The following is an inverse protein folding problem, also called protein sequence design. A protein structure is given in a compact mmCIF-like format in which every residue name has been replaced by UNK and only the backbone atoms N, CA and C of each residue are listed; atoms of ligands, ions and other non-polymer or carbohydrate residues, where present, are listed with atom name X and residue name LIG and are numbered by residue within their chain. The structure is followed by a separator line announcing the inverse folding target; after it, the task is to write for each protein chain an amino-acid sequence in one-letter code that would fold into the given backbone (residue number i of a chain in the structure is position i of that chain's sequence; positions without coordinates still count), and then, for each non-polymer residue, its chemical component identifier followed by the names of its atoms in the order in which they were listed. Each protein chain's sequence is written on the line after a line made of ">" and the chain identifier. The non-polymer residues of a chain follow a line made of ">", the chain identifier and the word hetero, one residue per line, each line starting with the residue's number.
data_IF_516999617491
#
_entry.id   IF_516999617491
#
_cell.length_a   1.000
_cell.length_b   1.000
_cell.length_c   1.000
_cell.angle_alpha   90.00
_cell.angle_beta   90.00
_cell.angle_gamma   90.00
#
_symmetry.space_group_name_H-M   'P 1'
#
loop_
_entity.id
_entity.type
_entity.pdbx_description
1 polymer ?
#
# COMPACT_ATOMS: atom_id res chain seq x y z
N UNK A 1 5.30 7.00 7.60
CA UNK A 1 4.38 6.27 8.14
C UNK A 1 5.13 5.17 9.46
N UNK A 2 4.16 5.17 10.02
CA UNK A 2 4.09 4.66 11.95
C UNK A 2 4.41 3.02 11.78
N UNK A 3 4.31 2.27 12.68
CA UNK A 3 4.92 1.09 12.98
C UNK A 3 3.37 0.03 12.90
N UNK A 4 3.53 -0.42 11.69
CA UNK A 4 1.68 -1.42 11.42
C UNK A 4 2.68 -2.71 11.61
N UNK A 5 2.62 -3.42 12.66
CA UNK A 5 2.59 -4.47 13.10
C UNK A 5 1.31 -5.33 13.39
N UNK A 6 1.10 -7.01 13.24
CA UNK A 6 0.01 -7.21 13.82
C UNK A 6 0.72 -7.09 15.29
N UNK A 7 -0.42 -7.45 16.17
CA UNK A 7 -0.31 -7.07 17.24
C UNK A 7 -1.84 -7.21 18.20
N UNK A 8 -2.16 -6.79 19.32
CA UNK A 8 -3.47 -6.94 19.74
C UNK A 8 -3.81 -5.33 20.61
N UNK A 9 -4.35 -4.46 19.92
CA UNK A 9 -4.67 -3.35 20.35
C UNK A 9 -5.44 -3.17 21.69
N UNK A 10 -5.05 -2.42 22.54
CA UNK A 10 -6.01 -2.56 24.02
C UNK A 10 -6.86 -1.52 23.94
N UNK A 11 -8.21 -1.30 23.96
CA UNK A 11 -9.16 -0.86 23.86
C UNK A 11 -8.86 0.62 24.71
N UNK A 12 -9.44 1.07 24.80
CA UNK A 12 -9.63 2.55 25.73
C UNK A 12 -9.45 2.45 27.03
N UNK A 13 -10.77 1.77 27.62
CA UNK A 13 -10.15 1.51 29.26
C UNK A 13 -9.41 0.38 29.78
N UNK A 14 -8.80 -0.43 29.02
CA UNK A 14 -7.81 -0.96 28.87
C UNK A 14 -6.28 0.11 29.02
N UNK A 15 -5.87 0.86 28.10
CA UNK A 15 -4.85 1.49 27.70
C UNK A 15 -4.88 2.82 29.06
N UNK A 16 -6.23 3.11 29.47
CA UNK A 16 -5.52 3.95 30.86
C UNK A 16 -4.64 3.51 31.95
N UNK A 17 -4.35 2.42 31.74
CA UNK A 17 -4.03 1.85 32.86
C UNK A 17 -2.55 1.82 32.86
N UNK A 18 -2.20 2.07 31.49
CA UNK A 18 -0.65 2.03 30.92
C UNK A 18 -0.33 3.36 30.28
N UNK A 19 -1.23 4.28 30.60
CA UNK A 19 -0.60 5.74 29.85
C UNK A 19 0.28 6.36 30.66
N UNK A 20 0.50 6.13 31.27
CA UNK A 20 1.95 6.89 32.58
C UNK A 20 2.78 5.87 32.33
N UNK A 21 3.17 5.04 31.61
CA UNK A 21 4.08 3.70 31.38
C UNK A 21 4.53 4.20 29.99
N UNK A 22 3.38 4.44 29.63
CA UNK A 22 3.67 4.96 27.60
C UNK A 22 4.67 5.73 27.80
N UNK A 23 3.82 7.25 28.11
CA UNK A 23 4.52 8.32 28.56
C UNK A 23 6.15 8.81 28.99
N UNK A 24 6.08 7.62 30.05
CA UNK A 24 7.68 8.08 30.75
C UNK A 24 8.69 7.25 30.45
N UNK A 25 8.50 5.73 29.41
CA UNK A 25 8.87 5.45 28.38
C UNK A 25 9.25 5.82 27.35
N UNK A 26 8.24 6.53 26.98
CA UNK A 26 8.67 7.42 25.61
C UNK A 26 9.25 8.80 25.79
N UNK A 27 9.06 9.29 26.49
CA UNK A 27 10.24 10.40 27.32
C UNK A 27 12.11 9.54 27.44
N UNK A 28 11.77 8.86 27.67
CA UNK A 28 13.29 7.95 28.06
C UNK A 28 13.60 8.20 26.77
N UNK A 29 12.99 6.99 25.87
CA UNK A 29 12.96 6.90 24.42
C UNK A 29 13.71 7.79 23.76
N UNK A 30 12.75 9.21 23.67
CA UNK A 30 13.24 10.33 23.00
C UNK A 30 14.40 10.66 23.42
N UNK A 31 14.91 10.74 24.94
CA UNK A 31 16.07 11.33 25.52
C UNK A 31 17.00 10.51 24.85
N UNK A 32 17.17 9.47 24.80
CA UNK A 32 18.34 8.23 24.17
C UNK A 32 18.63 8.23 22.87
N UNK A 33 17.40 8.58 22.15
CA UNK A 33 17.58 9.18 20.84
C UNK A 33 18.41 10.39 20.44
N UNK A 34 17.60 11.16 21.15
CA UNK A 34 18.08 12.62 20.87
C UNK A 34 19.88 12.72 21.52
N UNK A 35 20.25 12.04 22.45
CA UNK A 35 22.07 11.64 23.23
C UNK A 35 22.14 11.22 22.20
N UNK A 36 21.71 10.31 21.70
CA UNK A 36 22.63 9.44 20.35
C UNK A 36 23.10 10.47 19.19
N UNK A 37 22.37 11.19 18.73
CA UNK A 37 21.92 12.04 17.35
C UNK A 37 22.57 13.60 17.71
N UNK A 38 22.07 14.19 18.79
CA UNK A 38 22.41 15.66 19.15
C UNK A 38 24.33 16.07 18.65
N UNK A 39 25.01 15.14 18.18
CA UNK A 39 25.99 15.62 17.98
C UNK A 39 26.07 14.98 16.25
N UNK A 40 24.97 15.03 15.56
CA UNK A 40 25.14 14.41 13.87
C UNK A 40 25.33 15.15 13.22
N UNK A 41 26.41 14.95 12.51
CA UNK A 41 27.39 15.72 11.11
C UNK A 41 26.41 14.83 9.61
N UNK A 42 25.63 14.98 9.50
CA UNK A 42 24.95 14.49 7.73
C UNK A 42 25.25 15.67 6.78
N UNK A 43 26.37 14.92 5.83
CA UNK A 43 26.61 15.99 4.84
C UNK A 43 26.04 15.66 3.28
N UNK A 44 24.98 14.68 3.74
CA UNK A 44 24.18 14.51 2.03
C UNK A 44 22.87 15.13 2.89
N UNK A 45 21.97 16.04 2.09
CA UNK A 45 20.99 16.54 2.26
C UNK A 45 19.53 15.47 1.45
N UNK A 46 19.44 15.02 2.00
CA UNK A 46 18.59 13.68 1.91
C UNK A 46 17.03 13.94 1.95
N UNK A 47 15.61 13.92 1.00
CA UNK A 47 14.71 14.21 1.09
C UNK A 47 13.40 13.02 0.32
N UNK A 48 12.14 13.11 0.61
CA UNK A 48 11.59 12.53 -0.13
C UNK A 48 9.75 12.97 0.03
N UNK A 49 9.42 12.12 -0.88
CA UNK A 49 7.87 12.76 -0.88
C UNK A 49 7.11 11.30 -0.64
N UNK A 50 5.92 11.67 0.33
CA UNK A 50 4.80 10.76 0.52
C UNK A 50 3.23 11.06 0.09
N UNK A 51 2.69 10.33 -0.82
CA UNK A 51 1.59 10.55 -1.68
C UNK A 51 0.04 9.35 -1.34
N UNK A 52 -0.82 10.18 -0.99
CA UNK A 52 -1.96 9.18 -0.88
C UNK A 52 -2.87 9.53 -1.45
N UNK A 53 -3.44 8.32 -2.30
CA UNK A 53 -4.40 8.04 -3.18
C UNK A 53 -5.84 7.37 -3.18
N UNK A 54 -6.89 7.91 -3.47
CA UNK A 54 -7.90 6.86 -3.61
C UNK A 54 -8.38 5.67 -4.95
N UNK A 55 -8.52 4.87 -3.94
CA UNK A 55 -9.24 3.64 -5.17
C UNK A 55 -10.59 4.01 -5.35
N UNK A 56 -10.74 4.05 -6.47
CA UNK A 56 -12.00 4.54 -6.99
C UNK A 56 -12.60 3.78 -7.97
N UNK A 57 -13.64 3.32 -8.14
CA UNK A 57 -14.76 2.59 -8.77
C UNK A 57 -15.63 3.05 -9.57
N UNK A 58 -15.04 3.25 -11.49
CA UNK A 58 -16.09 4.84 -12.44
C UNK A 58 -17.47 2.99 -12.40
N UNK A 59 -18.72 3.18 -11.99
CA UNK A 59 -19.96 2.62 -12.48
C UNK A 59 -20.88 2.99 -13.60
N UNK A 60 -21.18 2.60 -14.42
CA UNK A 60 -21.87 3.07 -15.72
C UNK A 60 -22.82 2.02 -15.55
N UNK A 61 -24.35 2.54 -14.52
CA UNK A 61 -25.51 1.53 -15.17
C UNK A 61 -26.82 2.34 -15.21
N UNK A 62 -27.54 1.74 -16.33
CA UNK A 62 -28.70 2.25 -16.93
C UNK A 62 -28.14 4.00 -17.26
N UNK A 63 -27.05 4.37 -17.98
CA UNK A 63 -27.15 5.42 -18.20
C UNK A 63 -26.39 6.45 -17.09
N UNK A 64 -26.50 6.10 -16.24
CA UNK A 64 -26.24 6.93 -15.23
C UNK A 64 -24.36 6.69 -14.41
N UNK A 65 -23.94 7.68 -14.79
CA UNK A 65 -22.01 7.81 -14.28
C UNK A 65 -22.46 7.60 -12.59
N UNK A 66 -21.85 6.93 -12.09
CA UNK A 66 -21.33 7.60 -10.74
C UNK A 66 -19.86 6.71 -10.03
N UNK A 67 -19.43 7.66 -9.50
CA UNK A 67 -18.03 7.11 -8.58
C UNK A 67 -18.33 7.15 -7.55
N UNK A 68 -17.73 5.98 -6.94
CA UNK A 68 -17.53 4.84 -6.00
C UNK A 68 -16.23 5.10 -5.29
N UNK A 69 -16.22 4.96 -3.60
CA UNK A 69 -14.96 4.39 -3.29
C UNK A 69 -14.54 2.51 -3.30
N UNK A 70 -13.93 2.37 -3.75
CA UNK A 70 -12.98 0.78 -3.51
C UNK A 70 -12.36 0.20 -2.26
N UNK A 71 -13.24 -0.48 -1.70
CA UNK A 71 -12.49 -0.86 -0.10
C UNK A 71 -11.97 -1.97 -0.46
N UNK A 72 -11.24 -1.77 -1.46
CA UNK A 72 -10.09 -3.26 -1.65
C UNK A 72 -8.67 -2.80 -1.43
N UNK A 73 -8.56 -1.73 -1.00
CA UNK A 73 -7.20 -1.16 -0.41
C UNK A 73 -6.08 -2.39 0.16
N UNK A 74 -6.91 -2.80 0.99
CA UNK A 74 -6.09 -4.44 1.45
C UNK A 74 -5.84 -5.11 0.64
N UNK A 75 -6.69 -5.73 -0.08
CA UNK A 75 -6.82 -7.07 -0.88
C UNK A 75 -5.26 -6.35 -1.95
N UNK A 76 -5.55 -5.10 -2.52
CA UNK A 76 -4.49 -4.43 -3.64
C UNK A 76 -2.86 -4.33 -3.37
N UNK A 77 -3.06 -3.55 -1.86
CA UNK A 77 -2.30 -3.70 -0.78
C UNK A 77 -1.11 -4.68 -0.99
N UNK A 78 -1.77 -5.74 -0.46
CA UNK A 78 -0.84 -7.47 -0.59
C UNK A 78 -0.09 -7.95 -1.75
N UNK A 79 -1.13 -7.85 -3.36
CA UNK A 79 -0.47 -8.00 -4.27
C UNK A 79 0.67 -6.58 -4.62
N UNK A 80 0.70 -6.06 -4.19
CA UNK A 80 1.81 -4.55 -4.73
C UNK A 80 3.09 -5.29 -3.52
N UNK A 81 2.90 -5.61 -2.54
CA UNK A 81 3.74 -6.22 -1.51
C UNK A 81 4.51 -7.37 -2.41
N UNK A 82 3.46 -8.44 -2.62
CA UNK A 82 4.20 -9.62 -3.35
C UNK A 82 5.09 -9.41 -4.35
N UNK A 83 4.29 -8.14 -5.28
CA UNK A 83 5.33 -7.76 -6.69
C UNK A 83 6.40 -7.32 -6.01
N UNK A 84 6.48 -6.04 -5.34
CA UNK A 84 7.67 -5.41 -4.92
C UNK A 84 8.80 -6.65 -4.04
N UNK A 85 8.59 -7.27 -3.38
CA UNK A 85 9.44 -8.88 -3.26
C UNK A 85 9.75 -9.45 -4.39
N UNK A 86 9.02 -9.50 -4.97
CA UNK A 86 9.84 -10.33 -6.49
C UNK A 86 10.78 -9.37 -7.71
N UNK A 87 10.49 -8.55 -7.42
CA UNK A 87 11.17 -6.87 -7.89
C UNK A 87 12.49 -6.94 -7.37
N UNK A 88 12.86 -6.67 -5.82
CA UNK A 88 13.65 -6.26 -5.03
C UNK A 88 14.25 -7.65 -5.26
N UNK A 89 13.86 -9.15 -4.91
CA UNK A 89 14.68 -9.70 -5.42
C UNK A 89 15.85 -10.33 -6.83
N UNK A 90 15.00 -9.35 -7.66
CA UNK A 90 15.66 -9.41 -9.27
C UNK A 90 16.77 -7.87 -9.15
N UNK A 91 16.75 -6.93 -7.98
CA UNK A 91 17.08 -5.48 -8.20
C UNK A 91 18.30 -5.22 -7.53
N UNK A 92 19.22 -6.24 -6.72
CA UNK A 92 20.00 -6.23 -6.68
C UNK A 92 21.59 -5.70 -7.22
N UNK A 93 21.59 -5.37 -8.32
CA UNK A 93 22.28 -4.87 -9.05
C UNK A 93 22.40 -3.17 -9.75
N UNK A 94 20.90 -2.29 -9.89
CA UNK A 94 21.00 -0.98 -9.85
C UNK A 94 20.49 -0.03 -9.31
N UNK A 95 20.71 -0.14 -7.94
CA UNK A 95 20.95 0.84 -7.15
C UNK A 95 21.82 2.12 -6.77
N UNK A 96 22.87 2.35 -7.38
CA UNK A 96 23.53 3.65 -8.10
C UNK A 96 23.83 4.24 -9.24
N UNK A 97 22.67 4.19 -10.08
CA UNK A 97 22.44 5.05 -11.25
C UNK A 97 22.31 6.61 -11.03
N UNK A 98 22.14 6.70 -9.23
CA UNK A 98 21.57 8.20 -9.35
C UNK A 98 20.63 9.13 -10.24
N UNK A 99 20.31 8.46 -10.79
CA UNK A 99 19.11 9.10 -12.60
C UNK A 99 18.02 8.24 -12.47
N UNK A 100 18.21 7.05 -11.68
CA UNK A 100 16.54 6.34 -12.32
C UNK A 100 16.25 6.82 -11.37
N UNK A 101 15.09 6.69 -11.54
CA UNK A 101 13.74 6.88 -10.12
C UNK A 101 13.96 5.34 -9.26
N UNK A 102 13.77 5.64 -8.13
CA UNK A 102 13.94 4.29 -7.14
C UNK A 102 12.85 3.49 -7.22
N UNK A 103 12.74 2.54 -6.39
CA UNK A 103 11.50 1.84 -6.28
C UNK A 103 10.91 2.42 -5.61
N UNK A 104 9.22 1.75 -5.51
CA UNK A 104 8.12 1.98 -4.66
C UNK A 104 7.79 1.53 -3.89
N UNK A 105 7.07 2.19 -2.44
CA UNK A 105 7.13 1.64 -1.58
C UNK A 105 5.31 1.60 -1.07
N UNK A 106 4.49 0.38 -0.83
CA UNK A 106 3.31 0.41 -0.69
C UNK A 106 2.68 1.21 1.14
N UNK A 107 1.94 1.66 1.42
CA UNK A 107 1.74 1.86 3.07
C UNK A 107 0.08 1.86 3.13
N UNK A 108 -0.19 1.26 3.90
CA UNK A 108 -1.87 1.06 4.10
C UNK A 108 -2.06 2.62 5.20
N UNK A 109 -3.46 2.90 4.66
CA UNK A 109 -3.65 4.28 5.12
C UNK A 109 -5.09 4.19 5.78
N UNK A 110 -5.49 4.96 6.27
CA UNK A 110 -6.99 4.65 7.51
C UNK A 110 -8.25 4.27 6.43
N UNK A 111 -8.05 4.74 5.35
CA UNK A 111 -9.14 4.45 4.82
C UNK A 111 -9.17 2.93 4.05
N UNK A 112 -9.66 1.90 4.25
CA UNK A 112 -9.37 0.90 3.57
C UNK A 112 -9.78 0.80 1.71
N UNK A 113 -9.84 2.19 1.46
CA UNK A 113 -9.47 2.55 0.21
C UNK A 113 -8.63 3.63 -0.53
N UNK A 114 -7.79 4.07 0.52
CA UNK A 114 -6.43 4.54 0.29
C UNK A 114 -5.19 3.73 0.53
N UNK A 115 -4.61 4.47 -0.28
CA UNK A 115 -3.17 4.01 -0.67
C UNK A 115 -1.96 5.14 -0.41
N UNK A 116 -1.36 4.97 0.21
CA UNK A 116 0.29 5.86 0.59
C UNK A 116 1.08 4.97 -0.46
N UNK A 117 1.98 5.85 -1.01
CA UNK A 117 3.17 5.51 -1.94
C UNK A 117 4.29 6.87 -1.59
N UNK A 118 5.44 6.49 -1.12
CA UNK A 118 6.58 6.62 -1.12
C UNK A 118 7.38 5.74 -1.90
N UNK A 119 8.78 6.93 -2.20
CA UNK A 119 9.73 6.31 -3.19
C UNK A 119 10.69 5.55 -2.28
N UNK A 120 11.22 4.80 -2.58
CA UNK A 120 12.04 3.28 -1.46
C UNK A 120 13.52 4.03 -1.07
N UNK A 121 13.79 4.74 -1.72
CA UNK A 121 15.21 5.31 -0.91
C UNK A 121 14.88 6.88 -1.05
N UNK A 122 15.12 7.92 -0.39
CA UNK A 122 15.51 9.35 -0.52
C UNK A 122 16.27 9.34 -1.72
N UNK A 123 15.19 10.43 -1.80
CA UNK A 123 16.24 11.66 -3.13
C UNK A 123 17.49 12.18 -2.46
N UNK A 124 18.57 12.18 -3.18
CA UNK A 124 19.78 13.61 -3.50
C UNK A 124 19.24 14.72 -3.53
N UNK A 125 20.25 15.96 -2.57
CA UNK A 125 20.06 17.22 -2.66
C UNK A 125 20.25 18.17 -3.74
N UNK A 126 20.54 17.49 -4.67
CA UNK A 126 20.66 18.20 -5.91
C UNK A 126 19.72 18.26 -7.01
N UNK A 127 19.70 19.76 -7.87
CA UNK A 127 18.79 19.83 -8.59
C UNK A 127 18.13 18.87 -9.65
N UNK A 128 19.75 17.89 -10.30
CA UNK A 128 19.21 16.96 -11.09
C UNK A 128 17.85 15.89 -10.24
N UNK A 129 17.99 15.78 -8.67
CA UNK A 129 17.08 14.47 -8.52
C UNK A 129 15.57 15.02 -8.09
N UNK A 130 15.02 16.28 -8.53
CA UNK A 130 14.00 16.10 -9.16
C UNK A 130 13.38 16.08 -10.16
N UNK A 131 14.65 16.24 -11.18
CA UNK A 131 13.71 14.98 -12.67
C UNK A 131 13.44 14.00 -12.22
N UNK A 132 13.81 13.29 -10.70
CA UNK A 132 13.36 11.59 -11.14
C UNK A 132 12.10 11.76 -9.78
N UNK A 133 11.42 13.03 -9.55
CA UNK A 133 10.16 12.23 -8.88
C UNK A 133 8.92 12.46 -9.63
N UNK A 134 8.57 13.47 -10.62
CA UNK A 134 7.75 12.82 -11.33
C UNK A 134 7.59 11.25 -12.11
N UNK A 135 8.86 10.93 -12.23
CA UNK A 135 9.09 9.60 -12.99
C UNK A 135 8.58 8.77 -12.42
N UNK A 136 8.98 8.92 -10.81
CA UNK A 136 8.92 7.90 -9.84
C UNK A 136 7.11 7.76 -9.40
N UNK A 137 6.23 9.15 -9.28
CA UNK A 137 4.99 9.48 -9.02
C UNK A 137 4.44 8.37 -10.25
N UNK A 138 5.17 8.76 -11.32
CA UNK A 138 4.02 7.97 -12.43
C UNK A 138 4.09 6.27 -12.57
N UNK A 139 5.50 5.89 -11.91
CA UNK A 139 5.98 5.00 -11.50
C UNK A 139 4.24 4.26 -10.76
N UNK A 140 4.65 4.69 -9.21
CA UNK A 140 3.85 4.96 -8.26
C UNK A 140 2.02 4.46 -8.88
N UNK A 141 1.63 5.24 -9.44
CA UNK A 141 0.33 5.11 -9.98
C UNK A 141 0.26 4.07 -11.02
N UNK A 142 1.23 3.87 -11.91
CA UNK A 142 0.83 2.85 -12.87
C UNK A 142 1.09 1.34 -12.54
N UNK A 143 1.53 0.77 -11.33
CA UNK A 143 1.85 -0.01 -10.49
C UNK A 143 0.36 -0.44 -9.74
N UNK A 144 -0.03 0.79 -8.73
CA UNK A 144 -1.48 0.49 -8.67
C UNK A 144 -2.63 0.28 -9.74
N UNK A 145 -2.20 1.20 -10.59
CA UNK A 145 -3.37 0.84 -11.46
C UNK A 145 -3.25 -0.76 -12.33
N UNK A 146 -2.42 -1.12 -12.35
CA UNK A 146 -2.16 -2.26 -12.97
C UNK A 146 -2.91 -4.10 -11.99
N UNK A 147 -2.45 -3.47 -10.74
CA UNK A 147 -3.03 -4.60 -9.90
C UNK A 147 -4.13 -4.34 -9.58
N UNK A 148 -4.93 -3.21 -9.37
CA UNK A 148 -6.66 -3.34 -9.53
C UNK A 148 -6.97 -3.90 -10.21
N UNK A 149 -6.77 -3.68 -11.54
CA UNK A 149 -7.32 -3.98 -13.02
C UNK A 149 -6.87 -5.40 -12.98
N UNK A 150 -6.25 -6.52 -12.91
CA UNK A 150 -6.21 -7.75 -12.49
C UNK A 150 -6.74 -8.58 -11.55
N UNK A 151 -7.24 -7.85 -10.45
CA UNK A 151 -8.13 -8.16 -9.72
C UNK A 151 -9.39 -7.92 -9.87
N UNK A 152 -9.80 -7.10 -10.68
CA UNK A 152 -11.49 -7.18 -11.15
C UNK A 152 -10.90 -8.21 -12.28
N UNK A 153 -10.11 -8.69 -13.21
CA UNK A 153 -10.61 -9.70 -13.68
C UNK A 153 -10.28 -10.91 -13.18
N UNK A 154 -9.68 -11.21 -12.22
CA UNK A 154 -9.90 -12.36 -11.22
C UNK A 154 -10.90 -12.77 -10.36
N UNK A 155 -11.80 -11.26 -10.02
CA UNK A 155 -13.13 -11.70 -9.52
C UNK A 155 -14.07 -11.89 -10.70
N UNK A 156 -14.00 -11.51 -11.96
CA UNK A 156 -15.12 -11.63 -12.62
C UNK A 156 -15.58 -13.16 -13.20
N UNK A 157 -13.73 -13.77 -13.65
CA UNK A 157 -13.97 -14.87 -13.84
C UNK A 157 -14.01 -15.93 -12.25
N UNK A 158 -14.14 -15.53 -10.99
CA UNK A 158 -14.36 -16.01 -10.33
C UNK A 158 -15.83 -16.43 -10.05
N UNK A 159 -16.44 -15.44 -10.31
CA UNK A 159 -18.01 -15.15 -10.17
C UNK A 159 -18.77 -15.54 -11.06
N UNK A 160 -17.88 -15.99 -12.31
CA UNK A 160 -18.92 -16.76 -13.52
C UNK A 160 -18.32 -17.95 -13.63
N UNK A 161 -17.80 -18.50 -12.68
CA UNK A 161 -17.15 -20.15 -12.37
C UNK A 161 -18.24 -20.59 -11.23
N UNK A 162 -18.63 -19.93 -10.34
CA UNK A 162 -19.72 -19.69 -9.18
C UNK A 162 -21.09 -20.02 -9.94
N UNK A 163 -21.15 -18.80 -10.80
CA UNK A 163 -22.57 -19.05 -11.43
C UNK A 163 -22.92 -20.49 -12.18
N UNK A 164 -21.61 -20.94 -13.18
CA UNK A 164 -21.63 -21.94 -14.17
C UNK A 164 -21.75 -23.41 -12.83
N UNK A 165 -21.17 -23.48 -12.10
CA UNK A 165 -21.06 -24.90 -10.99
C UNK A 165 -22.69 -24.43 -10.69
N UNK A 166 -23.59 -23.94 -10.09
CA UNK A 166 -24.87 -23.37 -9.50
C UNK A 166 -25.45 -24.01 -10.95
N UNK A 167 -25.06 -23.36 -12.06
CA UNK A 167 -27.06 -23.81 -13.20
C UNK A 167 -26.23 -25.33 -13.16
N UNK A 168 -25.14 -25.83 -13.18
CA UNK A 168 -24.98 -27.00 -13.24
C UNK A 168 -25.44 -28.23 -12.37
N UNK A 169 -25.53 -28.11 -11.33
CA UNK A 169 -26.19 -28.24 -9.91
C UNK A 169 -27.98 -27.88 -9.87
N UNK A 170 -28.41 -27.39 -10.47
CA UNK A 170 -29.65 -27.36 -10.41
C UNK A 170 -30.02 -27.89 -11.74
N UNK A 171 -29.21 -27.98 -13.23
CA UNK A 171 -30.11 -28.94 -13.72
C UNK A 171 -29.38 -30.71 -13.64
N UNK A 172 -29.24 -30.47 -12.77
CA UNK A 172 -28.79 -32.51 -12.41
C UNK A 172 -29.25 -32.44 -11.19
N UNK A 173 -30.29 -31.77 -10.59
CA UNK A 173 -31.37 -32.13 -9.44
C UNK A 173 -32.97 -31.97 -10.33
N UNK A 174 -32.81 -31.49 -11.38
CA UNK A 174 -33.94 -31.71 -12.16
C UNK A 174 -34.09 -33.24 -13.56
N UNK A 175 -33.27 -33.76 -13.43
CA UNK A 175 -33.30 -34.72 -14.21
C UNK A 175 -33.42 -36.13 -13.40
N UNK A 176 -33.38 -36.08 -11.86
CA UNK A 176 -33.03 -36.96 -11.53
C UNK A 176 -35.00 -37.31 -10.34
N UNK A 177 -35.51 -36.34 -11.16
CA UNK A 177 -37.23 -36.68 -10.49
C UNK A 177 -38.27 -36.71 -12.09
N UNK A 178 -37.59 -38.19 -12.20
CA UNK A 178 -39.08 -39.33 -12.65
C UNK A 178 -38.51 -40.71 -12.65
#
# INVERSE_FOLDING_TARGET
>A
MGFLVKGKPLSWKESEGVREYVRKHGVEQFIHIWKKNKDREDLDFLWGDEVEGFLCQLTDKEGKKAIKLSLRGSEVLEKLKEAEKEETAKAEEKDGCGTCPPSVIFHPEYGCFMIETTPSAPYGGFVRDLRCVEANMRLRRAKVAQHDKETKKSKAKQKNKKQNEKSINQSRVGAAGY
#
